data_IF_199552184643
#
_entry.id   IF_199552184643
#
_cell.length_a   1.000
_cell.length_b   1.000
_cell.length_c   1.000
_cell.angle_alpha   90.00
_cell.angle_beta   90.00
_cell.angle_gamma   90.00
#
_symmetry.space_group_name_H-M   'P 1'
#
loop_
_entity.id
_entity.type
_entity.pdbx_description
1 polymer ?
#
# COMPACT_ATOMS: atom_id res chain seq x y z
N UNK A 1 0.32 21.68 -11.14
CA UNK A 1 -0.35 20.30 -10.80
C UNK A 1 -0.63 19.98 -9.56
N UNK A 2 -1.64 19.51 -8.72
CA UNK A 2 -1.74 19.33 -7.39
C UNK A 2 -1.61 17.59 -7.77
N UNK A 3 -0.70 17.03 -6.72
CA UNK A 3 -0.28 15.81 -6.39
C UNK A 3 -1.45 14.52 -6.26
N UNK A 4 -1.57 13.95 -7.12
CA UNK A 4 -2.69 13.02 -7.13
C UNK A 4 -2.65 11.96 -5.81
N UNK A 5 -3.96 12.08 -5.04
CA UNK A 5 -3.92 11.66 -3.61
C UNK A 5 -3.91 9.87 -3.79
N UNK A 6 -3.42 9.46 -2.83
CA UNK A 6 -3.50 8.48 -3.08
C UNK A 6 -4.02 7.05 -2.29
N UNK A 7 -4.48 5.53 -2.11
CA UNK A 7 -4.85 4.98 -1.41
C UNK A 7 -3.84 4.55 -0.12
N UNK A 8 -4.09 4.18 0.95
CA UNK A 8 -2.81 3.16 1.77
C UNK A 8 -2.72 1.77 1.14
N UNK A 9 -3.34 1.49 0.39
CA UNK A 9 -3.09 0.30 -0.39
C UNK A 9 -1.94 0.66 -1.16
N UNK A 10 -1.85 1.34 -2.01
CA UNK A 10 -0.72 2.02 -2.88
C UNK A 10 0.26 2.28 -2.29
N UNK A 11 0.77 2.30 -1.06
CA UNK A 11 2.09 2.36 -0.34
C UNK A 11 2.50 1.13 0.19
N UNK A 12 1.61 -0.31 0.20
CA UNK A 12 1.90 -1.24 0.48
C UNK A 12 2.89 -2.38 -0.81
N UNK A 13 4.05 -2.45 -0.61
CA UNK A 13 4.67 -2.98 0.79
C UNK A 13 5.55 -2.04 1.31
N UNK A 14 5.48 -1.54 2.54
CA UNK A 14 6.90 -0.55 2.90
C UNK A 14 8.34 -1.21 2.66
N UNK A 15 8.93 -0.28 3.13
CA UNK A 15 10.30 -0.56 2.72
C UNK A 15 10.87 -0.71 3.84
N UNK A 16 12.40 -1.42 4.08
CA UNK A 16 12.84 -1.60 5.52
C UNK A 16 12.93 -0.27 6.15
N UNK A 17 13.24 0.63 5.89
CA UNK A 17 14.20 2.31 6.06
C UNK A 17 12.32 2.75 6.55
N UNK A 18 11.22 2.39 5.98
CA UNK A 18 10.15 2.58 6.53
C UNK A 18 9.85 2.41 8.19
N UNK A 19 10.22 0.96 8.38
CA UNK A 19 10.10 0.16 9.29
C UNK A 19 10.52 1.06 10.36
N UNK A 20 12.43 1.34 9.98
CA UNK A 20 12.86 1.68 11.24
C UNK A 20 12.12 3.51 11.75
N UNK A 21 11.46 3.88 10.66
CA UNK A 21 11.24 5.36 10.71
C UNK A 21 9.82 5.04 11.63
N UNK A 22 9.17 4.36 11.30
CA UNK A 22 7.72 3.87 12.30
C UNK A 22 8.22 3.14 13.75
N UNK A 23 9.38 2.65 13.59
CA UNK A 23 9.36 2.27 15.09
C UNK A 23 10.12 3.34 16.02
N UNK A 24 10.50 4.28 15.41
CA UNK A 24 11.19 5.76 16.25
C UNK A 24 10.16 5.86 16.71
N UNK A 25 8.77 6.77 15.63
CA UNK A 25 7.74 7.53 15.84
C UNK A 25 6.43 7.09 16.94
N UNK A 26 6.40 5.50 16.71
CA UNK A 26 5.83 4.79 17.35
C UNK A 26 6.43 4.66 19.05
N UNK A 27 7.57 4.94 19.30
CA UNK A 27 8.28 4.38 20.33
C UNK A 27 7.92 2.68 20.19
N UNK A 28 7.72 1.18 19.26
CA UNK A 28 7.39 0.38 19.57
C UNK A 28 8.22 -0.51 18.51
N UNK A 29 9.12 -1.57 18.74
CA UNK A 29 9.53 -2.51 17.92
C UNK A 29 9.45 -3.64 17.25
N UNK A 30 8.01 -3.10 16.22
CA UNK A 30 7.22 -3.93 15.50
C UNK A 30 8.06 -3.73 14.49
N UNK A 31 8.29 -5.18 14.06
CA UNK A 31 8.91 -5.59 12.70
C UNK A 31 8.08 -5.03 11.32
N UNK A 32 9.04 -5.46 10.44
CA UNK A 32 8.47 -4.56 9.08
C UNK A 32 7.45 -5.88 8.33
N UNK A 33 7.15 -7.19 9.06
CA UNK A 33 6.41 -8.05 8.38
C UNK A 33 4.72 -7.35 9.09
N UNK A 34 5.12 -7.11 10.83
CA UNK A 34 4.03 -6.93 11.31
C UNK A 34 2.78 -5.73 10.88
N UNK A 35 4.13 -4.79 10.63
CA UNK A 35 3.59 -3.09 10.23
C UNK A 35 3.14 -3.53 8.75
N UNK A 36 3.68 -4.44 7.57
CA UNK A 36 3.15 -4.18 6.35
C UNK A 36 1.41 -4.86 6.40
N UNK A 37 1.35 -6.01 7.41
CA UNK A 37 0.20 -6.74 7.91
C UNK A 37 -1.09 -5.48 8.69
N UNK A 38 -0.74 -4.70 9.15
CA UNK A 38 -1.50 -3.67 9.82
C UNK A 38 -1.36 -2.88 8.62
N UNK A 39 -0.73 -2.05 7.69
CA UNK A 39 -0.78 -0.74 6.42
C UNK A 39 -2.12 -2.08 6.08
N UNK A 40 -2.05 -3.39 5.41
CA UNK A 40 -3.35 -4.09 4.75
C UNK A 40 -4.23 -3.91 5.20
N UNK A 41 -4.30 -4.31 6.76
CA UNK A 41 -5.31 -4.40 7.75
C UNK A 41 -6.84 -2.59 7.63
N UNK A 42 -5.50 -2.09 7.61
CA UNK A 42 -6.07 -0.43 7.66
C UNK A 42 -6.41 0.43 6.41
N UNK A 43 -5.83 -0.43 5.45
CA UNK A 43 -6.18 -0.25 4.18
C UNK A 43 -7.72 -0.53 3.99
N UNK A 44 -7.80 -1.73 4.33
CA UNK A 44 -8.98 -2.39 3.69
C UNK A 44 -10.07 -1.80 4.50
N UNK A 45 -10.00 -1.69 6.03
CA UNK A 45 -10.63 -0.75 6.91
C UNK A 45 -11.40 0.80 6.48
N UNK A 46 -10.40 1.33 5.99
CA UNK A 46 -10.75 2.66 5.65
C UNK A 46 -10.21 2.86 3.75
N UNK A 47 -10.57 2.28 3.07
CA UNK A 47 -10.59 1.69 2.03
C UNK A 47 -10.72 3.32 0.73
N UNK A 48 -11.40 4.18 1.17
CA UNK A 48 -11.93 5.30 0.77
C UNK A 48 -10.88 6.77 1.56
N UNK A 49 -9.74 6.75 1.84
CA UNK A 49 -9.16 7.12 2.75
C UNK A 49 -8.07 7.52 1.43
N UNK A 50 -7.55 9.06 1.43
CA UNK A 50 -7.18 9.36 -0.05
C UNK A 50 -5.74 9.98 0.78
N UNK A 51 -4.37 10.09 0.42
CA UNK A 51 -3.49 10.77 1.39
C UNK A 51 -2.44 11.45 0.68
N UNK A 52 -2.00 12.35 0.64
CA UNK A 52 -1.59 13.54 -0.16
C UNK A 52 -0.19 12.95 -0.59
N UNK A 53 0.62 12.63 0.46
CA UNK A 53 2.13 12.14 0.30
C UNK A 53 2.75 10.79 1.46
N UNK A 54 3.86 10.69 1.26
CA UNK A 54 4.37 9.02 1.81
C UNK A 54 3.87 9.82 3.91
N UNK A 55 4.63 10.54 3.97
CA UNK A 55 5.08 11.15 5.01
C UNK A 55 3.60 11.10 5.90
N UNK A 56 2.85 11.47 5.18
CA UNK A 56 1.40 11.91 5.69
C UNK A 56 0.55 10.22 6.19
N UNK A 57 1.23 9.81 5.43
CA UNK A 57 0.91 7.96 5.67
C UNK A 57 1.98 7.75 6.62
N UNK A 58 2.88 7.65 6.94
CA UNK A 58 3.98 6.93 7.80
C UNK A 58 3.62 7.51 9.32
N UNK A 59 3.00 8.30 9.34
CA UNK A 59 2.45 9.26 10.52
C UNK A 59 1.36 8.83 10.65
N UNK A 60 0.29 8.59 9.83
CA UNK A 60 -1.18 7.73 10.01
C UNK A 60 -0.74 6.31 11.07
N UNK A 61 0.15 5.48 10.38
CA UNK A 61 0.75 4.27 10.46
C UNK A 61 1.54 4.13 12.03
N UNK A 62 2.55 4.90 12.06
CA UNK A 62 2.69 5.30 13.40
C UNK A 62 1.79 5.63 14.41
N UNK A 63 0.75 6.41 14.71
CA UNK A 63 -0.61 6.85 15.45
C UNK A 63 -1.03 5.43 16.00
N UNK A 64 -0.98 4.17 14.72
CA UNK A 64 -1.58 3.47 14.86
C UNK A 64 -1.30 2.45 15.68
N UNK A 65 0.36 1.95 15.58
CA UNK A 65 1.23 0.90 15.76
C UNK A 65 1.60 1.65 17.44
N UNK A 66 1.56 2.98 17.31
CA UNK A 66 1.47 3.59 19.18
C UNK A 66 0.50 3.11 19.62
N UNK A 67 -0.78 2.90 19.46
CA UNK A 67 -1.49 2.42 19.98
C UNK A 67 -2.27 1.06 19.36
N UNK A 68 -1.08 0.35 19.16
CA UNK A 68 -1.46 -1.11 18.92
C UNK A 68 -1.85 -1.68 20.58
N UNK A 69 -2.51 -2.37 20.67
CA UNK A 69 -2.40 -3.63 21.94
C UNK A 69 -2.04 -4.58 21.96
N UNK A 70 -1.48 -5.14 20.66
CA UNK A 70 -0.55 -6.34 20.72
C UNK A 70 0.68 -6.15 20.93
N UNK A 71 1.32 -7.06 22.11
CA UNK A 71 3.02 -6.96 22.61
C UNK A 71 3.67 -7.06 21.47
N UNK A 72 4.93 -6.30 21.37
CA UNK A 72 5.94 -6.79 20.10
C UNK A 72 6.20 -8.02 20.32
N UNK A 73 6.43 -8.99 21.20
CA UNK A 73 6.27 -10.05 21.20
C UNK A 73 5.43 -11.30 20.46
N UNK A 74 4.35 -11.01 20.71
CA UNK A 74 3.19 -11.68 19.94
C UNK A 74 3.30 -11.49 18.21
N UNK A 75 3.56 -9.67 18.10
CA UNK A 75 3.24 -9.02 16.72
C UNK A 75 4.40 -9.35 15.87
N UNK A 76 5.41 -9.94 16.63
CA UNK A 76 6.53 -9.82 16.00
C UNK A 76 6.97 -11.40 15.44
N UNK A 77 6.13 -12.45 16.08
CA UNK A 77 5.78 -13.84 15.72
C UNK A 77 5.87 -14.03 14.34
N UNK A 78 6.56 -14.70 13.89
CA UNK A 78 6.65 -14.66 11.87
C UNK A 78 5.37 -15.76 11.02
N UNK A 79 4.58 -16.03 12.22
CA UNK A 79 3.26 -16.50 11.97
C UNK A 79 1.94 -15.59 12.35
N UNK A 80 2.32 -14.11 12.43
CA UNK A 80 1.17 -13.38 12.93
C UNK A 80 0.78 -12.89 11.82
N UNK A 81 -0.79 -13.43 11.12
CA UNK A 81 -1.44 -12.79 10.85
C UNK A 81 -3.31 -12.59 10.93
N UNK A 82 -3.25 -11.39 10.92
CA UNK A 82 -5.03 -10.64 10.82
C UNK A 82 -5.85 -11.60 10.22
N UNK A 83 -7.13 -12.43 10.61
CA UNK A 83 -7.53 -13.32 10.23
C UNK A 83 -8.69 -12.49 8.59
N UNK A 84 -8.36 -10.97 8.85
CA UNK A 84 -9.30 -10.84 7.44
C UNK A 84 -7.92 -9.76 6.73
N UNK A 85 -6.72 -10.29 6.97
CA UNK A 85 -5.41 -9.74 5.80
C UNK A 85 -5.33 -10.89 4.75
N UNK A 86 -5.62 -12.09 4.99
CA UNK A 86 -5.27 -12.92 3.36
C UNK A 86 -6.10 -12.56 2.44
N UNK A 87 -7.37 -11.94 2.70
CA UNK A 87 -8.32 -11.81 1.68
C UNK A 87 -8.25 -10.29 1.16
N UNK A 88 -7.17 -9.59 1.55
CA UNK A 88 -6.84 -8.25 0.99
C UNK A 88 -6.43 -7.93 -0.40
N UNK A 89 -5.76 -8.99 -0.74
CA UNK A 89 -4.88 -9.19 -1.82
C UNK A 89 -5.80 -9.91 -2.99
N UNK A 90 -6.48 -11.05 -2.29
CA UNK A 90 -7.71 -11.92 -3.20
C UNK A 90 -8.58 -10.50 -4.01
N UNK A 91 -9.32 -9.86 -2.57
CA UNK A 91 -10.00 -8.45 -2.84
C UNK A 91 -9.62 -7.40 -3.77
N UNK A 92 -8.39 -7.27 -3.92
CA UNK A 92 -7.58 -6.13 -4.55
C UNK A 92 -8.14 -6.58 -5.95
N UNK A 93 -6.96 -8.10 -6.10
CA UNK A 93 -7.43 -8.72 -7.61
C UNK A 93 -8.51 -8.66 -8.14
N UNK A 94 -9.77 -9.17 -7.69
CA UNK A 94 -10.60 -9.32 -7.38
C UNK A 94 -11.66 -7.74 -7.90
N UNK A 95 -11.58 -7.02 -7.60
CA UNK A 95 -11.70 -6.00 -7.40
C UNK A 95 -11.12 -5.47 -9.29
N UNK A 96 -9.76 -5.49 -9.83
CA UNK A 96 -9.06 -5.73 -10.69
C UNK A 96 -10.27 -6.37 -11.84
N UNK A 97 -10.18 -7.53 -11.49
CA UNK A 97 -10.83 -8.52 -12.68
C UNK A 97 -12.65 -8.55 -12.72
N UNK A 98 -13.37 -7.47 -11.73
CA UNK A 98 -14.27 -7.24 -11.96
C UNK A 98 -14.22 -6.09 -12.57
N UNK A 99 -13.58 -5.46 -12.77
CA UNK A 99 -13.28 -3.73 -13.56
C UNK A 99 -13.82 -3.83 -15.05
N UNK A 100 -15.14 -2.78 -15.08
CA UNK A 100 -15.91 -3.14 -16.41
C UNK A 100 -15.17 -2.24 -17.36
N UNK A 101 -13.86 -1.61 -17.37
CA UNK A 101 -13.11 -0.55 -18.09
C UNK A 101 -12.42 -1.33 -19.29
N UNK A 102 -13.06 -0.78 -20.47
CA UNK A 102 -12.11 -1.24 -21.68
C UNK A 102 -11.23 -1.11 -22.20
N UNK A 103 -10.57 0.20 -21.31
CA UNK A 103 -9.02 0.51 -22.00
C UNK A 103 -8.09 -0.92 -21.87
N UNK A 104 -7.37 -0.53 -22.79
CA UNK A 104 -6.52 -1.71 -22.81
C UNK A 104 -5.66 -2.01 -21.79
N UNK A 105 -5.18 -0.58 -21.14
CA UNK A 105 -4.81 -0.91 -19.29
C UNK A 105 -5.11 -1.45 -18.61
N UNK A 106 -6.52 -0.87 -18.55
CA UNK A 106 -7.18 -2.07 -17.63
C UNK A 106 -7.10 -3.36 -17.97
N UNK A 107 -7.49 -3.62 -19.30
CA UNK A 107 -7.76 -5.57 -19.88
C UNK A 107 -6.30 -5.72 -19.47
N UNK A 108 -5.70 -5.24 -19.88
CA UNK A 108 -3.85 -6.22 -19.40
C UNK A 108 -3.67 -6.38 -17.91
N UNK A 109 -4.20 -4.98 -17.12
CA UNK A 109 -3.94 -5.07 -15.66
C UNK A 109 -5.32 -6.87 -15.17
N UNK A 110 -6.26 -6.87 -15.63
CA UNK A 110 -6.99 -8.32 -15.77
C UNK A 110 -6.33 -9.39 -16.09
N UNK A 111 -5.78 -9.61 -17.36
CA UNK A 111 -5.30 -10.59 -17.47
C UNK A 111 -3.81 -11.07 -16.42
N UNK A 112 -3.07 -10.04 -16.15
CA UNK A 112 -1.89 -10.51 -15.26
C UNK A 112 -2.84 -10.74 -14.04
N UNK A 113 -4.05 -10.03 -13.19
CA UNK A 113 -4.36 -10.74 -12.40
C UNK A 113 -5.40 -12.31 -12.43
N UNK A 114 -5.17 -12.55 -13.59
CA UNK A 114 -5.70 -14.24 -13.55
C UNK A 114 -4.83 -15.38 -13.80
N UNK A 115 -3.75 -14.78 -14.80
CA UNK A 115 -2.26 -15.29 -15.27
C UNK A 115 -0.93 -15.87 -14.11
N UNK A 116 -1.41 -14.64 -13.16
CA UNK A 116 -0.38 -15.13 -11.92
C UNK A 116 -0.60 -15.57 -10.26
N UNK A 117 0.32 -16.45 -9.50
CA UNK A 117 -0.69 -16.46 -8.50
C UNK A 117 -0.63 -14.94 -7.91
N UNK A 118 -1.60 -15.18 -6.96
CA UNK A 118 -2.01 -13.87 -6.10
C UNK A 118 -0.86 -12.79 -5.43
N UNK A 119 0.07 -13.77 -4.99
CA UNK A 119 1.00 -12.68 -4.43
C UNK A 119 2.11 -12.30 -5.65
N UNK A 120 1.86 -12.80 -6.60
CA UNK A 120 3.15 -11.88 -7.86
C UNK A 120 2.17 -10.93 -8.52
N UNK A 121 0.93 -11.46 -9.19
CA UNK A 121 -0.08 -10.57 -9.59
C UNK A 121 -0.18 -8.86 -8.81
N UNK A 122 -0.40 -9.42 -7.65
CA UNK A 122 -0.69 -8.11 -6.35
C UNK A 122 1.01 -7.43 -6.71
N UNK A 123 2.14 -8.09 -6.38
CA UNK A 123 3.47 -7.56 -6.61
C UNK A 123 3.43 -6.89 -7.51
N UNK A 124 3.10 -7.42 -9.28
CA UNK A 124 3.40 -6.36 -10.14
C UNK A 124 2.24 -5.56 -10.31
N UNK A 125 0.96 -5.76 -9.76
CA UNK A 125 0.33 -4.47 -10.50
C UNK A 125 0.30 -3.54 -9.45
N UNK A 126 0.57 -3.75 -8.02
CA UNK A 126 1.07 -2.51 -7.00
C UNK A 126 2.66 -1.98 -7.57
N UNK A 127 3.06 -2.33 -8.16
CA UNK A 127 4.69 -2.05 -8.64
C UNK A 127 4.73 -1.52 -10.07
N UNK A 128 4.06 -1.89 -11.21
CA UNK A 128 4.93 -1.62 -12.12
C UNK A 128 3.25 -0.40 -12.76
N UNK A 129 3.65 0.83 -13.13
CA UNK A 129 2.86 1.27 -14.47
C UNK A 129 2.81 0.80 -15.81
N UNK A 130 1.72 0.63 -16.22
CA UNK A 130 1.85 -0.48 -17.85
C UNK A 130 1.77 1.14 -18.49
N UNK A 131 2.96 1.27 -19.00
CA UNK A 131 2.27 2.62 -20.24
C UNK A 131 1.79 2.12 -21.76
N UNK A 132 2.43 2.82 -22.66
CA UNK A 132 2.26 2.29 -23.99
C UNK A 132 2.88 1.16 -24.93
N UNK A 133 2.15 0.90 -26.32
CA UNK A 133 2.68 0.17 -26.95
C UNK A 133 2.97 1.61 -27.91
N UNK A 134 4.50 1.04 -28.20
CA UNK A 134 5.25 2.41 -29.48
C UNK A 134 6.12 1.05 -30.26
N UNK A 135 5.86 0.60 -31.41
CA UNK A 135 6.56 0.37 -32.56
C UNK A 135 6.21 -1.29 -32.09
N UNK A 136 7.27 -1.92 -31.99
CA UNK A 136 7.32 -3.23 -31.12
C UNK A 136 7.79 -3.47 -29.72
N UNK A 137 7.33 -2.49 -29.09
CA UNK A 137 7.76 -2.30 -27.74
C UNK A 137 6.72 -1.85 -26.94
N UNK A 138 6.65 -2.88 -25.69
CA UNK A 138 5.50 -2.16 -24.63
C UNK A 138 6.29 -1.55 -23.22
N UNK A 139 6.09 -0.33 -23.30
CA UNK A 139 6.58 0.44 -22.07
C UNK A 139 5.85 0.24 -20.22
N UNK A 140 6.99 -0.54 -19.68
CA UNK A 140 6.17 -1.10 -17.86
C UNK A 140 7.54 0.16 -17.07
N UNK A 141 6.93 1.05 -16.40
CA UNK A 141 7.59 1.60 -15.31
C UNK A 141 7.78 1.22 -14.07
N UNK A 142 8.43 0.89 -13.36
CA UNK A 142 8.76 0.03 -12.04
C UNK A 142 8.34 1.61 -10.65
N UNK A 143 7.48 1.77 -10.54
CA UNK A 143 7.15 2.13 -8.95
C UNK A 143 7.59 1.87 -7.96
N UNK A 144 7.88 0.27 -7.54
CA UNK A 144 8.57 0.52 -6.89
C UNK A 144 10.04 -1.04 -6.86
N UNK A 145 11.02 -1.20 -6.12
CA UNK A 145 12.22 -1.42 -6.55
C UNK A 145 11.56 -2.94 -6.64
N UNK A 146 11.61 -3.82 -7.59
CA UNK A 146 10.82 -5.20 -7.78
C UNK A 146 11.71 -5.85 -8.52
N UNK A 147 12.47 -7.30 -7.91
CA UNK A 147 13.07 -8.19 -9.31
C UNK A 147 11.79 -8.95 -10.01
N UNK A 148 11.85 -7.98 -11.63
CA UNK A 148 10.97 -9.07 -12.28
C UNK A 148 12.07 -9.99 -13.03
N UNK A 149 11.72 -11.55 -12.61
CA UNK A 149 12.48 -12.43 -13.77
C UNK A 149 12.35 -12.45 -15.10
N UNK A 150 12.77 -13.16 -15.08
CA UNK A 150 12.86 -13.41 -17.12
C UNK A 150 11.50 -13.91 -17.27
N UNK A 151 11.37 -15.13 -16.62
CA UNK A 151 9.87 -16.16 -16.62
C UNK A 151 8.96 -14.88 -16.67
N UNK A 152 8.85 -14.12 -15.52
CA UNK A 152 7.78 -13.41 -15.26
C UNK A 152 7.95 -11.99 -16.66
N UNK A 153 8.27 -11.56 -16.73
CA UNK A 153 8.70 -10.69 -17.95
C UNK A 153 8.19 -11.23 -19.35
N UNK A 154 8.34 -12.45 -19.64
CA UNK A 154 8.27 -13.09 -20.97
C UNK A 154 6.53 -13.60 -20.41
N UNK A 155 6.17 -14.07 -19.55
CA UNK A 155 4.38 -13.96 -19.14
C UNK A 155 3.85 -12.66 -19.26
N UNK A 156 4.38 -11.57 -18.67
CA UNK A 156 3.85 -10.37 -18.78
C UNK A 156 3.39 -9.81 -20.38
N UNK A 157 4.83 -10.26 -21.45
CA UNK A 157 5.14 -9.98 -22.75
C UNK A 157 3.72 -10.44 -23.64
N UNK A 158 3.62 -11.85 -23.16
CA UNK A 158 2.58 -13.05 -23.47
C UNK A 158 1.02 -12.27 -23.49
N UNK A 159 0.50 -11.75 -22.18
CA UNK A 159 -0.79 -11.05 -21.57
C UNK A 159 -0.52 -9.75 -22.68
N UNK A 160 0.76 -9.03 -22.84
CA UNK A 160 0.63 -7.67 -23.66
C UNK A 160 0.22 -7.42 -25.18
N UNK A 161 1.14 -8.61 -25.85
CA UNK A 161 0.49 -9.37 -27.17
C UNK A 161 -1.15 -9.71 -27.75
N UNK A 162 -1.73 -10.04 -26.42
CA UNK A 162 -3.40 -10.65 -26.32
C UNK A 162 -3.89 -9.27 -26.25
N UNK A 163 -3.47 -8.35 -25.66
CA UNK A 163 -4.35 -6.79 -25.41
C UNK A 163 -4.12 -5.97 -26.55
N UNK A 164 -2.68 -5.67 -27.46
CA UNK A 164 -2.26 -4.94 -28.05
C UNK A 164 -2.23 -5.54 -29.69
N UNK A 165 -0.91 -6.22 -29.58
CA UNK A 165 -0.78 -6.42 -30.98
C UNK A 165 0.26 -7.90 -31.12
N UNK A 166 0.12 -8.74 -31.10
CA UNK A 166 1.42 -9.39 -31.72
C UNK A 166 2.48 -8.93 -32.45
N UNK A 167 2.94 -8.02 -32.52
CA UNK A 167 4.07 -7.09 -33.33
C UNK A 167 4.59 -6.62 -32.01
N UNK A 168 4.58 -6.76 -31.19
CA UNK A 168 5.56 -6.19 -29.80
C UNK A 168 6.32 -7.84 -29.36
N UNK A 169 7.50 -7.25 -29.71
CA UNK A 169 8.51 -8.53 -29.44
C UNK A 169 9.09 -8.41 -27.80
N UNK A 170 9.08 -7.57 -27.24
CA UNK A 170 9.60 -6.95 -26.04
C UNK A 170 8.84 -6.35 -24.99
N UNK A 171 9.29 -6.15 -23.91
CA UNK A 171 9.18 -4.88 -22.73
C UNK A 171 10.28 -4.35 -22.39
N UNK A 172 10.09 -3.19 -22.45
CA UNK A 172 11.33 -2.08 -22.36
C UNK A 172 10.90 -1.80 -21.12
N UNK A 173 11.59 -2.19 -19.85
CA UNK A 173 11.63 -1.59 -18.51
C UNK A 173 12.24 -0.44 -17.99
N UNK A 174 11.16 0.75 -17.80
CA UNK A 174 11.97 1.63 -17.39
C UNK A 174 12.45 1.62 -15.69
N UNK A 175 13.66 1.50 -15.16
CA UNK A 175 13.82 1.20 -13.52
C UNK A 175 12.96 2.49 -12.94
N UNK A 176 13.05 1.90 -11.73
CA UNK A 176 12.43 2.96 -10.48
C UNK A 176 13.54 4.04 -10.44
N UNK A 177 12.93 5.09 -10.66
CA UNK A 177 14.04 6.03 -10.43
C UNK A 177 13.94 6.98 -8.61
N UNK A 178 14.83 6.28 -8.02
CA UNK A 178 14.68 6.46 -6.24
C UNK A 178 14.77 8.40 -6.34
N UNK A 179 15.52 8.97 -7.26
CA UNK A 179 15.83 10.36 -7.49
C UNK A 179 14.73 11.27 -7.76
N UNK A 180 13.84 10.68 -8.33
CA UNK A 180 12.51 11.24 -8.65
C UNK A 180 11.87 11.17 -7.33
N UNK A 181 11.77 10.74 -6.24
CA UNK A 181 11.22 10.89 -5.34
C UNK A 181 11.82 12.06 -4.37
N UNK A 182 13.30 12.41 -4.91
CA UNK A 182 13.58 13.62 -3.75
C UNK A 182 13.10 15.08 -4.33
N UNK A 183 12.26 15.12 -5.69
CA UNK A 183 11.89 16.66 -5.60
C UNK A 183 10.74 16.97 -5.02
N UNK A 184 10.27 16.35 -4.79
CA UNK A 184 9.09 16.67 -3.93
C UNK A 184 9.48 16.75 -2.33
N UNK A 185 10.89 16.75 -2.02
CA UNK A 185 11.35 16.35 -0.54
C UNK A 185 12.40 16.97 0.37
N UNK A 186 13.53 17.75 -1.06
CA UNK A 186 14.07 18.68 -0.58
C UNK A 186 14.55 19.60 -1.50
N UNK A 187 14.01 20.42 -1.03
CA UNK A 187 14.60 22.28 -1.32
C UNK A 187 13.03 22.88 -0.87
N UNK A 188 12.65 23.51 0.28
CA UNK A 188 12.10 24.86 0.48
C UNK A 188 12.19 24.74 2.18
N UNK A 189 13.32 25.04 2.71
CA UNK A 189 13.17 25.76 3.79
C UNK A 189 13.15 27.12 3.43
N UNK A 190 11.83 27.33 4.09
CA UNK A 190 11.34 28.77 3.95
C UNK A 190 10.73 28.96 3.09
N UNK A 191 9.57 29.66 2.99
CA UNK A 191 8.62 30.89 2.44
C UNK A 191 8.21 30.58 0.98
N UNK A 192 6.59 30.44 0.60
CA UNK A 192 5.67 31.04 0.91
C UNK A 192 4.45 30.46 0.40
N UNK A 193 3.89 29.32 0.66
CA UNK A 193 2.13 29.34 0.11
C UNK A 193 2.00 28.63 1.02
N UNK A 194 2.36 28.33 2.08
CA UNK A 194 2.25 26.92 3.19
C UNK A 194 0.70 26.58 3.96
N UNK A 195 -0.01 28.40 4.40
CA UNK A 195 -0.90 27.63 5.39
C UNK A 195 -1.95 27.52 5.19
N UNK A 196 -2.51 27.78 3.80
CA UNK A 196 -3.70 26.71 3.00
C UNK A 196 -4.10 25.61 3.28
N UNK A 197 -2.83 25.28 2.67
CA UNK A 197 -3.15 23.38 2.50
C UNK A 197 -2.76 22.46 3.75
N UNK A 198 -1.52 23.14 4.75
CA UNK A 198 -1.63 22.56 5.37
C UNK A 198 -2.20 22.40 6.79
N UNK A 199 -3.71 23.70 6.45
CA UNK A 199 -4.64 23.66 7.46
C UNK A 199 -5.43 22.35 7.66
N UNK A 200 -5.82 22.14 6.00
CA UNK A 200 -6.58 21.33 5.43
C UNK A 200 -5.96 19.80 6.06
N UNK A 201 -4.68 19.58 5.85
CA UNK A 201 -4.72 18.21 5.69
C UNK A 201 -4.02 17.76 7.62
N UNK A 202 -3.90 19.16 8.00
CA UNK A 202 -3.27 18.92 9.89
C UNK A 202 -5.34 18.67 10.49
N UNK A 203 -6.01 19.35 9.74
CA UNK A 203 -7.57 19.32 10.48
C UNK A 203 -7.58 17.39 10.58
N UNK A 204 -7.92 17.19 8.82
CA UNK A 204 -8.39 15.41 8.61
C UNK A 204 -7.26 14.92 9.70
N UNK A 205 -6.39 15.03 9.94
CA UNK A 205 -4.72 14.27 10.29
C UNK A 205 -5.57 14.22 12.40
N UNK A 206 -6.04 15.67 12.43
CA UNK A 206 -6.46 15.63 13.90
C UNK A 206 -7.84 15.09 13.91
N UNK A 207 -8.08 14.66 12.81
CA UNK A 207 -9.93 14.00 12.98
C UNK A 207 -9.27 12.38 12.90
N UNK A 208 -8.58 11.90 12.40
CA UNK A 208 -8.01 10.68 11.81
C UNK A 208 -6.93 10.35 13.08
N UNK A 209 -6.33 11.19 14.01
CA UNK A 209 -5.84 10.94 15.22
C UNK A 209 -6.99 10.82 16.52
N UNK A 210 -7.93 11.32 16.27
CA UNK A 210 -8.68 11.24 17.37
C UNK A 210 -9.33 9.65 16.92
N UNK A 211 -9.72 9.06 16.26
CA UNK A 211 -10.26 7.49 16.12
C UNK A 211 -9.20 6.55 16.71
N UNK A 212 -7.77 6.66 16.32
CA UNK A 212 -6.42 6.25 16.86
C UNK A 212 -5.74 5.88 18.08
N UNK A 213 -6.55 7.16 19.03
CA UNK A 213 -5.87 7.87 19.72
C UNK A 213 -6.36 6.98 21.08
N UNK A 214 -5.42 6.69 21.95
CA UNK A 214 -6.17 6.11 23.37
C UNK A 214 -7.19 6.38 24.10
N UNK A 215 -7.77 7.70 23.86
CA UNK A 215 -8.56 8.13 24.53
C UNK A 215 -10.19 8.09 23.50
N UNK A 216 -9.74 7.48 22.27
CA UNK A 216 -10.93 6.97 21.25
C UNK A 216 -11.85 5.73 22.00
N UNK A 217 -12.88 6.25 22.07
CA UNK A 217 -14.15 4.85 22.52
C UNK A 217 -14.05 3.61 21.68
N UNK A 218 -13.39 3.49 20.47
CA UNK A 218 -13.24 2.19 19.80
C UNK A 218 -11.43 1.61 21.11
N UNK A 219 -10.80 2.33 21.24
CA UNK A 219 -9.55 2.32 21.59
C UNK A 219 -9.89 1.64 22.91
N UNK A 220 -10.74 2.43 23.68
CA UNK A 220 -11.21 1.97 25.25
C UNK A 220 -11.85 0.49 25.14
N UNK A 221 -12.74 0.14 24.08
CA UNK A 221 -13.56 -0.56 24.67
C UNK A 221 -12.64 -1.93 23.72
N UNK A 222 -11.54 -2.14 22.74
CA UNK A 222 -10.97 -2.53 22.88
C UNK A 222 -9.82 -3.14 23.47
N UNK A 223 -9.24 -2.08 24.31
CA UNK A 223 -8.67 -2.22 25.32
C UNK A 223 -9.16 -3.37 26.45
N UNK A 224 -10.35 -2.75 27.10
CA UNK A 224 -11.53 -3.45 27.83
C UNK A 224 -11.27 -4.66 27.65
N UNK A 225 -11.99 -5.05 26.44
CA UNK A 225 -11.87 -6.35 26.09
C UNK A 225 -11.23 -7.59 26.27
N UNK A 226 -9.54 -6.77 25.20
CA UNK A 226 -8.52 -7.29 25.73
C UNK A 226 -7.89 -7.84 27.11
N UNK A 227 -8.58 -6.92 28.03
CA UNK A 227 -8.10 -6.78 29.47
C UNK A 227 -8.84 -8.09 29.96
N UNK A 228 -10.12 -8.23 29.59
CA UNK A 228 -11.29 -8.99 29.94
C UNK A 228 -11.32 -10.75 29.71
N UNK A 229 -11.29 -10.25 28.37
CA UNK A 229 -11.14 -12.39 27.77
C UNK A 229 -9.88 -12.71 27.17
N UNK A 230 -9.88 -13.69 27.72
CA UNK A 230 -8.62 -14.42 27.44
C UNK A 230 -8.43 -14.94 25.96
N UNK A 231 -7.45 -14.53 25.05
CA UNK A 231 -6.87 -14.20 24.06
C UNK A 231 -7.47 -15.03 22.80
N UNK A 232 -8.74 -15.94 22.68
CA UNK A 232 -9.25 -17.12 21.78
C UNK A 232 -10.72 -16.48 21.10
N UNK A 233 -11.25 -16.00 21.47
CA UNK A 233 -12.50 -15.72 20.65
C UNK A 233 -13.30 -14.44 20.42
N UNK A 234 -12.43 -13.23 20.18
CA UNK A 234 -13.13 -12.32 20.24
C UNK A 234 -13.09 -11.05 18.86
N UNK A 235 -11.86 -12.25 17.78
CA UNK A 235 -11.99 -11.27 16.38
C UNK A 235 -12.93 -11.52 15.60
N UNK A 236 -13.86 -12.84 15.81
CA UNK A 236 -14.87 -12.71 14.85
C UNK A 236 -16.20 -12.35 15.05
N UNK A 237 -16.15 -11.75 15.89
CA UNK A 237 -17.62 -10.84 16.40
C UNK A 237 -17.80 -9.75 16.28
N UNK A 238 -16.66 -8.52 15.34
CA UNK A 238 -16.88 -6.85 15.06
C UNK A 238 -16.16 -7.16 13.90
#
# INVERSE_FOLDING_TARGET
MLPKRKRLADYYPLMPEDAVILQRMSSRSFNIYFINQLLLKLSNKYSFRHFANKTVVLNYIAKALANELLTTDHANSGNFRFNDVGRFKEQYLANIESDTDRSMKAQLKRKIARVFEADIAYQILTSCDFGAAVKNKYYIKLLKNILLSDHIKFKILQEVRTVHSNDIERLQIIPFDESKQVTNSTTEYQKTTVLQQQISDENYLSELSKELGSNSILFKVRKYILQHYEYEQVIDKI
#
